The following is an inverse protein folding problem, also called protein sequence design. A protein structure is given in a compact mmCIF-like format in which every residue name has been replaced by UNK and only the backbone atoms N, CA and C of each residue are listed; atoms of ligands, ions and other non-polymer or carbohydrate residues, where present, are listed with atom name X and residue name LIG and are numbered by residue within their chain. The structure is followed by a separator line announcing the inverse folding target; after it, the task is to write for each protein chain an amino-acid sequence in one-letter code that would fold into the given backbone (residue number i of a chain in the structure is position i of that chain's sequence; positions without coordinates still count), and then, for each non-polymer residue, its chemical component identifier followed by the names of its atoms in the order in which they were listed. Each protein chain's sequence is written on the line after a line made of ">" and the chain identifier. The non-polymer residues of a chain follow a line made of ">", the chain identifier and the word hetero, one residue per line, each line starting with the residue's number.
data_IF_959124799220
#
_entry.id   IF_959124799220
#
_cell.length_a   1.000
_cell.length_b   1.000
_cell.length_c   1.000
_cell.angle_alpha   90.00
_cell.angle_beta   90.00
_cell.angle_gamma   90.00
#
_symmetry.space_group_name_H-M   'P 1'
#
loop_
_entity.id
_entity.type
_entity.pdbx_description
1 polymer ?
#
# COMPACT_ATOMS: atom_id res chain seq x y z
N UNK A 1 -5.90 12.13 -15.14
CA UNK A 1 -6.86 11.45 -14.21
C UNK A 1 -6.92 9.29 -14.14
N UNK A 2 -7.17 9.25 -13.17
CA UNK A 2 -7.43 7.70 -13.28
C UNK A 2 -8.21 7.14 -12.55
N UNK A 3 -9.01 6.35 -13.30
CA UNK A 3 -10.61 6.26 -12.78
C UNK A 3 -10.76 4.51 -12.21
N UNK A 4 -9.63 4.12 -11.08
CA UNK A 4 -9.63 3.41 -10.69
C UNK A 4 -8.76 3.12 -9.39
N UNK A 5 -8.42 2.09 -8.56
CA UNK A 5 -7.75 2.43 -7.11
C UNK A 5 -6.36 3.02 -7.80
N UNK A 6 -5.83 3.42 -7.30
CA UNK A 6 -4.50 4.59 -7.46
C UNK A 6 -3.57 4.24 -6.55
N UNK A 7 -2.24 4.01 -7.15
CA UNK A 7 -0.55 3.42 -6.40
C UNK A 7 -0.96 4.74 -4.97
N UNK A 8 -0.69 5.76 -5.02
CA UNK A 8 -0.90 6.92 -4.18
C UNK A 8 -1.91 6.53 -3.22
N UNK A 9 -3.15 5.37 -2.87
CA UNK A 9 -3.87 4.97 -2.35
C UNK A 9 -3.31 3.95 -1.31
N UNK A 10 -2.15 3.45 -1.80
CA UNK A 10 -2.24 1.94 -1.12
C UNK A 10 -1.92 2.12 0.36
N UNK A 11 -1.10 3.44 0.93
CA UNK A 11 -0.82 3.54 2.63
C UNK A 11 -2.32 3.34 3.33
N UNK A 12 -3.24 4.08 2.66
CA UNK A 12 -4.75 3.72 2.97
C UNK A 12 -4.68 2.21 3.54
N UNK A 13 -3.77 1.17 3.10
CA UNK A 13 -4.19 -0.45 3.85
C UNK A 13 -3.87 -0.11 4.88
N UNK A 14 -2.54 1.08 5.69
CA UNK A 14 -1.79 0.50 6.69
C UNK A 14 -2.54 2.01 7.78
N UNK A 15 -3.42 2.96 6.89
CA UNK A 15 -3.06 4.15 7.73
C UNK A 15 -4.37 4.66 7.92
N UNK A 16 -5.71 4.31 7.52
CA UNK A 16 -6.87 4.50 7.27
C UNK A 16 -7.90 3.38 8.04
N UNK A 17 -8.90 3.76 8.23
CA UNK A 17 -9.95 2.58 8.79
C UNK A 17 -10.56 1.95 7.73
N UNK A 18 -10.94 2.27 6.70
CA UNK A 18 -11.14 1.84 5.23
C UNK A 18 -9.84 2.58 4.14
N UNK A 19 -9.38 1.13 3.50
CA UNK A 19 -8.61 1.04 2.63
C UNK A 19 -9.41 1.22 1.28
N UNK A 20 -8.14 2.43 0.03
CA UNK A 20 -9.17 2.66 -0.77
C UNK A 20 -10.04 1.09 -1.86
N UNK A 21 -9.39 0.06 -1.45
CA UNK A 21 -9.60 -0.79 -2.33
C UNK A 21 -10.93 -1.60 -1.48
N UNK A 22 -10.74 -1.48 -0.05
CA UNK A 22 -12.39 -2.31 0.15
C UNK A 22 -13.30 -0.94 0.00
N UNK A 23 -13.35 0.26 -0.12
CA UNK A 23 -13.66 1.65 -0.12
C UNK A 23 -14.44 1.61 -1.79
N UNK A 24 -13.41 0.83 -2.71
CA UNK A 24 -13.94 0.68 -3.82
C UNK A 24 -14.95 -0.81 -4.05
N UNK A 25 -14.71 -1.70 -3.52
CA UNK A 25 -15.42 -2.85 -3.61
C UNK A 25 -17.04 -2.37 -3.10
N UNK A 26 -17.03 -1.43 -1.92
CA UNK A 26 -17.85 -1.25 -1.28
C UNK A 26 -19.20 -0.25 -2.58
N UNK A 27 -18.36 0.60 -3.10
CA UNK A 27 -18.76 1.14 -4.30
C UNK A 27 -19.75 0.70 -5.22
N UNK A 28 -18.79 -0.61 -5.60
CA UNK A 28 -19.17 -1.17 -7.19
C UNK A 28 -20.28 -2.25 -6.58
N UNK A 29 -20.39 -3.57 -5.53
CA UNK A 29 -21.70 -3.65 -4.78
C UNK A 29 -22.85 -3.11 -4.02
N UNK A 30 -22.73 -1.42 -4.51
CA UNK A 30 -23.83 -0.78 -3.89
C UNK A 30 -24.09 -1.11 -2.10
N UNK A 31 -22.79 -1.45 -1.16
CA UNK A 31 -22.84 -1.13 -0.17
C UNK A 31 -22.56 0.08 0.55
N UNK A 32 -23.12 0.23 1.95
CA UNK A 32 -22.56 1.50 2.35
C UNK A 32 -21.01 1.92 2.32
N UNK A 33 -20.63 2.99 2.38
CA UNK A 33 -19.28 3.28 1.77
C UNK A 33 -18.58 3.47 3.79
N UNK A 34 -17.57 3.07 3.81
CA UNK A 34 -17.03 3.23 5.21
C UNK A 34 -15.77 4.34 5.19
N UNK A 35 -15.71 4.85 6.93
CA UNK A 35 -15.19 5.96 6.80
C UNK A 35 -13.73 5.94 6.37
N UNK A 36 -13.42 7.10 5.98
CA UNK A 36 -12.16 7.06 5.02
C UNK A 36 -10.81 7.38 5.97
N UNK A 37 -11.19 8.15 7.25
CA UNK A 37 -10.68 8.99 8.24
C UNK A 37 -9.21 8.12 8.44
N UNK A 38 -7.69 8.94 8.51
CA UNK A 38 -6.81 8.72 8.35
C UNK A 38 -6.22 8.60 10.14
N UNK A 39 -6.18 7.43 10.87
CA UNK A 39 -5.75 6.87 12.26
C UNK A 39 -3.92 7.40 12.58
N UNK A 40 -3.23 7.25 11.56
CA UNK A 40 -1.73 7.28 11.85
C UNK A 40 -1.45 8.34 10.26
N UNK A 41 -0.36 9.07 10.84
CA UNK A 41 0.75 9.25 9.95
C UNK A 41 1.64 8.30 9.81
N UNK A 42 2.01 8.62 7.59
CA UNK A 42 2.85 7.47 7.35
C UNK A 42 3.66 7.70 6.09
N UNK A 43 4.48 7.32 5.75
CA UNK A 43 4.92 7.13 4.45
C UNK A 43 5.21 6.02 3.67
N UNK A 44 4.85 5.69 2.78
CA UNK A 44 4.83 5.03 1.42
C UNK A 44 5.83 5.01 0.42
N UNK A 45 6.74 4.01 0.56
CA UNK A 45 7.58 3.60 -0.60
C UNK A 45 7.61 2.51 -1.50
N UNK A 46 7.20 2.96 -2.49
CA UNK A 46 7.82 1.49 -3.65
C UNK A 46 8.42 1.08 -3.55
N UNK A 47 8.62 -0.17 -4.07
CA UNK A 47 9.19 -1.54 -4.47
C UNK A 47 10.04 -1.51 -5.46
N UNK A 48 10.95 -0.86 -6.34
CA UNK A 48 10.99 -0.94 -7.97
C UNK A 48 12.13 -1.73 -7.89
N UNK A 49 12.07 -2.49 -9.41
CA UNK A 49 12.97 -3.40 -9.44
C UNK A 49 13.98 -3.88 -8.20
N UNK A 50 15.18 -3.37 -8.28
CA UNK A 50 16.06 -3.88 -7.31
C UNK A 50 15.76 -3.67 -5.89
N UNK A 51 15.06 -2.42 -5.38
CA UNK A 51 14.89 -1.96 -4.48
C UNK A 51 13.78 -2.88 -3.60
N UNK A 52 13.65 -4.46 -3.85
CA UNK A 52 13.33 -5.26 -3.63
C UNK A 52 13.87 -6.09 -2.39
N UNK A 53 15.57 -5.53 -2.66
CA UNK A 53 16.65 -6.02 -2.15
C UNK A 53 16.85 -5.79 -0.79
N UNK A 54 16.06 -4.41 -0.38
CA UNK A 54 16.26 -4.01 0.75
C UNK A 54 15.12 -4.69 1.96
N UNK A 55 14.35 -5.39 1.36
CA UNK A 55 13.00 -6.16 1.94
C UNK A 55 13.67 -6.94 3.44
N UNK A 56 14.49 -7.37 3.78
CA UNK A 56 14.89 -8.14 5.26
C UNK A 56 15.19 -6.40 5.54
N UNK A 57 15.54 -5.12 5.04
CA UNK A 57 15.87 -4.19 6.83
C UNK A 57 14.06 -3.66 6.79
N UNK A 58 13.01 -3.67 5.69
CA UNK A 58 12.01 -3.16 5.84
C UNK A 58 10.95 -4.40 6.95
N UNK A 59 10.90 -5.71 6.66
CA UNK A 59 10.70 -6.66 8.07
C UNK A 59 11.40 -6.90 9.24
N UNK A 60 12.53 -5.76 9.44
CA UNK A 60 12.92 -5.19 10.88
C UNK A 60 12.14 -4.44 11.58
N UNK A 61 11.51 -3.46 10.97
CA UNK A 61 10.64 -2.55 11.46
C UNK A 61 9.71 -2.96 11.66
N UNK A 62 8.90 -2.85 13.18
CA UNK A 62 7.74 -2.92 13.84
C UNK A 62 6.78 -2.09 13.73
N UNK A 63 7.08 -0.68 12.75
CA UNK A 63 6.23 0.44 12.13
C UNK A 63 5.86 -0.05 10.77
N UNK A 64 6.46 -0.95 10.30
CA UNK A 64 6.66 -1.43 8.65
C UNK A 64 5.55 -1.96 8.43
N UNK A 65 4.41 -2.30 7.59
CA UNK A 65 3.60 -3.00 6.78
C UNK A 65 4.26 -3.35 5.11
N UNK A 66 4.57 -4.43 5.20
CA UNK A 66 5.47 -4.67 4.23
C UNK A 66 4.22 -5.10 3.16
N UNK A 67 3.84 -4.83 1.37
CA UNK A 67 3.09 -5.53 0.43
C UNK A 67 3.69 -5.87 -0.90
N UNK A 68 3.87 -7.29 -0.96
CA UNK A 68 4.65 -7.79 -1.97
C UNK A 68 3.74 -8.48 -3.38
N UNK A 69 4.07 -8.10 -4.09
CA UNK A 69 2.82 -8.21 -5.56
C UNK A 69 3.01 -9.93 -5.83
N UNK A 70 3.80 -10.38 -5.31
CA UNK A 70 3.86 -11.76 -5.77
C UNK A 70 4.82 -12.33 -7.08
N UNK A 71 6.01 -11.22 -7.55
CA UNK A 71 6.57 -11.08 -9.11
C UNK A 71 7.50 -11.87 -8.65
N UNK A 72 7.92 -13.10 -9.63
CA UNK A 72 9.10 -14.39 -9.61
C UNK A 72 10.31 -12.93 -9.87
N UNK A 73 10.07 -11.91 -10.66
CA UNK A 73 11.72 -11.55 -10.88
C UNK A 73 11.69 -10.21 -11.25
N UNK A 74 12.82 -9.98 -10.56
CA UNK A 74 13.15 -8.20 -10.52
C UNK A 74 13.43 -7.46 -11.46
N UNK A 75 12.89 -6.49 -11.97
CA UNK A 75 13.46 -6.29 -13.54
C UNK A 75 13.84 -4.20 -13.09
N UNK A 76 14.53 -3.82 -13.33
CA UNK A 76 14.65 -2.21 -13.63
C UNK A 76 13.35 -1.53 -14.12
N UNK A 77 12.62 -1.00 -13.51
CA UNK A 77 11.60 -0.03 -13.74
C UNK A 77 10.03 -1.16 -13.12
N UNK A 78 10.30 -2.14 -12.63
CA UNK A 78 9.13 -3.14 -12.32
C UNK A 78 9.00 -3.11 -11.23
N UNK A 79 7.37 -2.56 -11.14
CA UNK A 79 6.94 -2.60 -9.39
C UNK A 79 6.75 -4.09 -8.60
N UNK A 80 7.29 -4.01 -7.76
CA UNK A 80 7.85 -5.66 -7.00
C UNK A 80 7.07 -5.51 -5.77
N UNK A 81 6.44 -4.57 -5.27
CA UNK A 81 6.02 -4.06 -3.89
C UNK A 81 5.29 -2.77 -3.34
N UNK A 82 5.40 -2.64 -2.29
CA UNK A 82 5.49 -0.93 -1.67
C UNK A 82 5.12 -1.41 0.46
N UNK A 83 5.95 -0.44 0.60
CA UNK A 83 5.66 -0.55 2.13
C UNK A 83 5.44 0.69 2.29
N UNK A 84 4.50 0.60 3.49
CA UNK A 84 3.76 1.68 4.72
C UNK A 84 4.67 1.78 5.76
N UNK A 85 5.41 2.62 6.02
CA UNK A 85 5.61 2.99 7.70
C UNK A 85 4.73 3.94 8.10
N UNK A 86 4.37 3.73 9.60
CA UNK A 86 3.51 4.96 10.01
C UNK A 86 4.89 5.03 10.64
N UNK A 87 4.28 6.61 11.00
CA UNK A 87 4.80 7.86 11.56
C UNK A 87 4.84 7.87 13.20
N UNK A 88 5.25 7.69 14.16
CA UNK A 88 4.93 8.43 15.70
C UNK A 88 4.76 9.36 15.90
#
# INVERSE_FOLDING_TARGET
>A
MAPRVHNSGHWTEAACIISQFEQHVRAVAGLPLGNPERHSDCVMTNLIGDDILALPEWLRLDDALVHLYGKSEARPGRKMGHVTQLLR
#
